data_IF_255995560588
#
_entry.id   IF_255995560588
#
_cell.length_a   1.000
_cell.length_b   1.000
_cell.length_c   1.000
_cell.angle_alpha   90.00
_cell.angle_beta   90.00
_cell.angle_gamma   90.00
#
_symmetry.space_group_name_H-M   'P 1'
#
loop_
_entity.id
_entity.type
_entity.pdbx_description
1 polymer ?
#
# COMPACT_ATOMS: atom_id res chain seq x y z
N UNK A 1 6.27 -29.37 0.65
CA UNK A 1 6.73 -27.95 0.45
C UNK A 1 6.82 -27.82 1.77
N UNK A 2 7.59 -26.68 2.75
CA UNK A 2 7.99 -26.33 3.61
C UNK A 2 7.74 -24.37 3.46
N UNK A 3 6.96 -23.84 3.80
CA UNK A 3 6.98 -22.53 3.06
C UNK A 3 7.72 -21.81 4.66
N UNK A 4 8.89 -20.98 3.85
CA UNK A 4 9.45 -20.23 4.63
C UNK A 4 9.89 -18.60 3.69
N UNK A 5 10.16 -17.57 5.01
CA UNK A 5 10.57 -16.25 3.72
C UNK A 5 10.85 -16.55 2.52
N UNK A 6 12.02 -17.30 2.56
CA UNK A 6 13.14 -17.52 1.66
C UNK A 6 12.29 -18.00 0.63
N UNK A 7 11.86 -19.00 0.72
CA UNK A 7 10.54 -19.79 -0.38
C UNK A 7 9.35 -18.65 -0.82
N UNK A 8 8.74 -17.81 0.07
CA UNK A 8 7.91 -16.89 -0.80
C UNK A 8 9.13 -15.99 -1.44
N UNK A 9 9.79 -15.48 -1.26
CA UNK A 9 10.18 -14.30 -2.00
C UNK A 9 11.14 -15.04 -3.56
N UNK A 10 11.30 -16.40 -3.22
CA UNK A 10 11.80 -16.93 -4.13
C UNK A 10 10.54 -17.38 -5.34
N UNK A 11 9.31 -17.82 -4.99
CA UNK A 11 8.24 -17.51 -6.01
C UNK A 11 7.74 -16.27 -6.20
N UNK A 12 7.87 -15.17 -5.34
CA UNK A 12 7.75 -13.84 -5.52
C UNK A 12 8.38 -12.98 -7.26
N UNK A 13 9.68 -13.77 -6.79
CA UNK A 13 10.91 -13.13 -7.94
C UNK A 13 10.66 -13.72 -9.14
N UNK A 14 10.60 -15.15 -9.12
CA UNK A 14 9.71 -16.25 -10.15
C UNK A 14 8.94 -15.47 -11.20
N UNK A 15 7.77 -15.05 -10.37
CA UNK A 15 6.50 -14.76 -10.91
C UNK A 15 7.09 -12.90 -11.29
N UNK A 16 7.68 -12.34 -10.55
CA UNK A 16 8.22 -11.12 -11.00
C UNK A 16 9.27 -11.67 -12.61
N UNK A 17 9.61 -12.06 -13.17
CA UNK A 17 10.32 -12.50 -14.47
C UNK A 17 8.97 -12.67 -15.21
N UNK A 18 8.63 -14.14 -14.78
CA UNK A 18 7.45 -14.28 -15.68
C UNK A 18 6.40 -13.32 -16.11
N UNK A 19 5.77 -12.24 -15.15
CA UNK A 19 4.83 -10.92 -15.39
C UNK A 19 5.92 -9.77 -16.47
N UNK A 20 7.16 -10.25 -16.64
CA UNK A 20 8.27 -9.45 -17.36
C UNK A 20 8.16 -7.99 -16.69
N UNK A 21 8.49 -7.65 -15.33
CA UNK A 21 8.24 -6.54 -14.34
C UNK A 21 9.33 -6.22 -14.65
N UNK A 22 10.04 -4.96 -15.10
CA UNK A 22 11.56 -4.26 -15.27
C UNK A 22 12.01 -4.25 -13.51
N UNK A 23 10.96 -4.17 -12.73
CA UNK A 23 11.26 -3.48 -11.37
C UNK A 23 11.56 -4.75 -10.61
N UNK A 24 12.67 -4.31 -9.55
CA UNK A 24 12.48 -5.28 -8.54
C UNK A 24 11.44 -5.43 -7.55
N UNK A 25 10.59 -6.52 -7.76
CA UNK A 25 9.38 -6.75 -6.69
C UNK A 25 10.09 -7.63 -5.61
N UNK A 26 9.05 -7.49 -4.38
CA UNK A 26 9.66 -8.82 -3.37
C UNK A 26 8.29 -8.29 -2.15
N UNK A 27 8.50 -9.58 -1.54
CA UNK A 27 6.74 -9.52 -0.82
C UNK A 27 6.37 -8.19 -0.39
N UNK A 28 7.19 -6.83 0.30
CA UNK A 28 7.35 -5.93 0.85
C UNK A 28 6.40 -5.05 -0.27
N UNK A 29 6.97 -4.70 -1.38
CA UNK A 29 6.60 -4.67 -2.80
C UNK A 29 5.32 -4.56 -2.85
N UNK A 30 4.74 -5.64 -2.92
CA UNK A 30 3.20 -5.81 -3.34
C UNK A 30 2.42 -5.53 -2.09
N UNK A 31 2.71 -6.08 -0.84
CA UNK A 31 2.49 -5.02 0.76
C UNK A 31 2.18 -3.72 0.30
N UNK A 32 3.07 -2.94 -0.32
CA UNK A 32 3.15 -1.61 -0.58
C UNK A 32 2.14 -1.03 -1.32
N UNK A 33 2.19 -2.00 -2.35
CA UNK A 33 1.56 -1.10 -3.59
C UNK A 33 -0.96 -1.74 -2.91
N UNK A 34 -0.45 -2.90 -2.28
CA UNK A 34 -2.11 -3.13 -1.69
C UNK A 34 -2.34 -1.69 -1.01
N UNK A 35 -1.66 -1.55 0.12
CA UNK A 35 -1.89 -0.07 0.80
C UNK A 35 -2.04 1.18 -0.07
N UNK A 36 -1.03 1.06 -0.96
CA UNK A 36 -1.43 2.38 -1.56
C UNK A 36 -2.59 2.39 -2.66
N UNK A 37 -2.70 1.12 -3.09
CA UNK A 37 -4.36 1.16 -3.79
C UNK A 37 -5.50 1.50 -3.15
N UNK A 38 -5.47 0.97 -1.46
CA UNK A 38 -6.56 1.12 -1.27
C UNK A 38 -6.99 2.57 -0.65
N UNK A 39 -5.99 3.48 0.01
CA UNK A 39 -5.70 4.82 -0.07
C UNK A 39 -6.00 5.29 -1.10
N UNK A 40 -5.78 5.12 -2.47
CA UNK A 40 -5.54 6.22 -3.89
C UNK A 40 -7.06 5.91 -4.03
N UNK A 41 -8.23 4.87 -3.60
CA UNK A 41 -9.52 4.37 -3.20
C UNK A 41 -10.44 4.98 -2.09
N UNK A 42 -9.70 5.69 -1.48
CA UNK A 42 -10.41 7.03 -0.80
C UNK A 42 -10.35 5.63 0.79
N UNK A 43 -10.08 4.60 0.20
CA UNK A 43 -10.04 4.18 2.23
C UNK A 43 -9.37 4.85 3.34
N UNK A 44 -9.96 5.03 4.50
CA UNK A 44 -9.35 6.32 5.50
C UNK A 44 -7.90 5.21 5.76
N UNK A 45 -7.31 5.33 6.37
CA UNK A 45 -6.31 5.54 6.86
C UNK A 45 -6.21 4.11 7.87
N UNK A 46 -6.96 4.41 8.92
CA UNK A 46 -7.49 4.06 10.22
C UNK A 46 -8.51 2.53 9.48
N UNK A 47 -9.08 2.43 8.42
CA UNK A 47 -9.26 0.84 7.87
C UNK A 47 -8.43 0.13 7.04
N UNK A 48 -7.57 0.82 6.25
CA UNK A 48 -6.12 0.05 6.41
C UNK A 48 -5.04 -0.68 6.86
N UNK A 49 -5.01 -0.27 8.20
CA UNK A 49 -3.86 -0.56 8.91
C UNK A 49 -4.70 -1.58 9.97
N UNK A 50 -5.57 -1.87 10.20
CA UNK A 50 -5.44 -3.25 10.49
C UNK A 50 -5.57 -4.38 9.28
N UNK A 51 -5.37 -4.60 8.27
CA UNK A 51 -5.47 -5.16 6.86
C UNK A 51 -4.06 -5.25 6.72
N UNK A 52 -2.69 -3.79 7.24
CA UNK A 52 -1.60 -4.64 7.58
C UNK A 52 -0.86 -5.46 8.62
N UNK A 53 -1.71 -5.35 9.69
CA UNK A 53 -0.97 -5.28 10.98
C UNK A 53 0.00 -4.01 11.67
N UNK A 54 -0.67 -3.35 11.07
CA UNK A 54 -0.07 -2.44 12.04
C UNK A 54 -0.12 -2.32 13.08
N UNK A 55 0.52 -1.95 14.20
CA UNK A 55 0.26 -1.49 15.98
C UNK A 55 0.31 -0.30 16.10
N UNK A 56 0.42 0.84 15.13
CA UNK A 56 0.47 2.37 15.39
C UNK A 56 0.00 3.07 13.40
N UNK A 57 -1.21 4.21 13.65
CA UNK A 57 -1.23 4.39 12.36
C UNK A 57 -0.11 5.31 11.68
N UNK A 58 1.35 5.41 12.48
CA UNK A 58 2.48 6.36 11.98
C UNK A 58 2.68 5.37 10.75
N UNK A 59 2.82 4.04 10.69
CA UNK A 59 3.43 3.59 9.73
C UNK A 59 2.69 3.01 8.66
N UNK A 60 1.22 3.39 8.65
CA UNK A 60 0.06 3.14 7.50
C UNK A 60 0.45 4.69 6.82
N UNK A 61 0.61 6.11 7.30
CA UNK A 61 0.29 7.22 7.31
C UNK A 61 1.23 7.64 6.07
N UNK A 62 2.94 6.81 5.76
CA UNK A 62 3.08 6.77 4.79
C UNK A 62 2.64 6.89 3.21
N UNK A 63 1.93 5.76 3.28
CA UNK A 63 0.69 5.71 1.98
C UNK A 63 -0.30 6.43 1.74
N UNK A 64 -0.53 7.45 3.02
CA UNK A 64 -1.52 8.39 2.75
C UNK A 64 -0.87 9.70 2.25
N UNK A 65 0.62 10.25 2.38
CA UNK A 65 1.30 10.94 1.66
C UNK A 65 1.70 10.15 0.18
N UNK A 66 1.90 9.65 0.04
CA UNK A 66 2.27 8.66 -1.48
C UNK A 66 0.80 8.70 -2.35
N UNK A 67 -0.16 8.30 -2.03
CA UNK A 67 -1.33 8.04 -2.61
C UNK A 67 -1.68 9.45 -3.53
N UNK A 68 -2.10 10.32 -2.05
CA UNK A 68 -2.68 11.63 -1.89
C UNK A 68 -1.44 13.27 -2.03
N UNK A 69 -1.21 13.28 -2.87
CA UNK A 69 -0.73 14.58 -3.06
C UNK A 69 -1.57 15.77 -2.98
N UNK A 70 -3.24 15.16 -3.18
CA UNK A 70 -4.24 16.19 -2.92
C UNK A 70 -3.98 17.09 -1.86
N UNK A 71 -2.67 18.44 -1.98
CA UNK A 71 -2.94 19.67 -1.58
C UNK A 71 -4.71 19.48 -1.11
N UNK A 72 -4.89 19.34 0.07
CA UNK A 72 -6.43 19.23 1.30
C UNK A 72 -7.61 20.93 0.08
N UNK A 73 -8.37 19.29 -0.75
CA UNK A 73 -9.35 20.15 -0.89
C UNK A 73 -10.29 20.21 0.47
N UNK A 74 -9.85 20.94 1.07
CA UNK A 74 -11.01 21.23 2.49
C UNK A 74 -11.85 22.15 1.62
N UNK A 75 -12.65 22.12 1.20
CA UNK A 75 -13.82 22.78 0.76
C UNK A 75 -14.54 23.11 2.12
N UNK A 76 -14.74 24.39 2.47
CA UNK A 76 -15.08 24.72 3.44
C UNK A 76 -16.85 24.66 3.22
N UNK A 77 -17.02 24.09 4.79
CA UNK A 77 -18.83 23.58 4.75
C UNK A 77 -19.49 25.11 4.40
N UNK A 78 -18.89 26.58 4.22
CA UNK A 78 -19.77 27.52 4.15
C UNK A 78 -18.82 27.86 2.68
N UNK A 79 -18.58 27.15 1.79
CA UNK A 79 -18.31 27.57 0.40
C UNK A 79 -19.48 27.64 -0.96
N UNK A 80 -20.28 26.55 0.03
CA UNK A 80 -21.56 26.05 -0.66
C UNK A 80 -22.86 26.66 -0.29
N UNK A 81 -23.02 27.67 0.18
CA UNK A 81 -23.61 28.75 1.09
C UNK A 81 -23.96 29.80 0.18
#
# INVERSE_FOLDING_TARGET
MHITTRSIQAIVKEMNKKARIGKNVHPHTLRHSFATHLIKNEYAVTDVQPLLGHSSPETTMIYAHIASPRMLRVESPYDSL
#
